data_IF_312933699761
#
_entry.id   IF_312933699761
#
_cell.length_a   1.000
_cell.length_b   1.000
_cell.length_c   1.000
_cell.angle_alpha   90.00
_cell.angle_beta   90.00
_cell.angle_gamma   90.00
#
_symmetry.space_group_name_H-M   'P 1'
#
loop_
_entity.id
_entity.type
_entity.pdbx_description
1 polymer ?
#
# COMPACT_ATOMS: atom_id res chain seq x y z
N UNK A 1 14.02 20.03 -11.30
CA UNK A 1 13.53 20.96 -10.83
C UNK A 1 13.58 21.52 -9.92
N UNK A 2 14.47 20.13 -8.82
CA UNK A 2 15.12 20.67 -7.40
C UNK A 2 16.44 21.51 -7.55
N UNK A 3 16.97 20.92 -8.38
CA UNK A 3 18.87 21.84 -8.58
C UNK A 3 18.40 23.58 -9.31
N UNK A 4 17.32 23.24 -9.99
CA UNK A 4 17.13 24.56 -11.06
C UNK A 4 16.44 25.60 -10.11
N UNK A 5 15.09 24.59 -9.48
CA UNK A 5 14.32 25.89 -8.67
C UNK A 5 14.76 26.14 -7.32
N UNK A 6 15.79 25.80 -6.78
CA UNK A 6 16.10 25.60 -5.49
C UNK A 6 17.74 26.61 -5.74
N UNK A 7 18.35 26.13 -6.94
CA UNK A 7 19.81 26.57 -6.94
C UNK A 7 20.99 25.99 -6.67
N UNK A 8 20.35 24.70 -6.36
CA UNK A 8 20.88 23.88 -5.32
C UNK A 8 22.51 23.85 -6.38
N UNK A 9 23.63 23.80 -5.73
CA UNK A 9 24.76 23.57 -6.63
C UNK A 9 25.27 22.26 -6.20
N UNK A 10 24.39 21.31 -4.91
CA UNK A 10 25.02 20.35 -4.37
C UNK A 10 24.62 19.06 -4.62
N UNK A 11 25.55 17.64 -4.39
CA UNK A 11 25.02 16.31 -4.73
C UNK A 11 23.72 16.40 -4.12
N UNK A 12 22.28 15.90 -4.63
CA UNK A 12 20.90 15.57 -4.33
C UNK A 12 20.67 14.00 -4.48
N UNK A 13 20.42 13.57 -2.75
CA UNK A 13 20.46 11.96 -2.34
C UNK A 13 18.77 11.82 -2.87
N UNK A 14 17.94 11.25 -3.21
CA UNK A 14 16.79 11.18 -2.75
C UNK A 14 16.64 10.02 -2.43
N UNK A 15 16.08 9.84 -1.27
CA UNK A 15 15.85 8.47 0.15
C UNK A 15 14.09 8.10 -0.09
N UNK A 16 13.72 6.64 0.09
CA UNK A 16 12.55 6.10 -0.05
C UNK A 16 11.91 6.41 1.52
N UNK A 17 10.61 6.92 1.50
CA UNK A 17 9.93 6.94 2.30
C UNK A 17 9.33 5.48 2.98
N UNK A 18 10.79 4.76 3.73
CA UNK A 18 10.55 3.56 4.69
C UNK A 18 11.24 3.48 5.61
N UNK A 19 10.91 2.42 6.40
CA UNK A 19 11.62 2.13 7.89
C UNK A 19 12.76 1.27 7.90
N UNK A 20 13.42 0.79 8.32
CA UNK A 20 14.20 -0.69 8.89
C UNK A 20 13.08 -1.92 9.36
N UNK A 21 13.20 -2.81 8.73
CA UNK A 21 12.89 -4.55 8.81
C UNK A 21 12.40 -4.83 10.27
N UNK A 22 11.73 -4.91 10.93
CA UNK A 22 11.84 -4.71 12.30
C UNK A 22 12.67 -6.26 12.52
N UNK A 23 13.09 -6.32 13.75
CA UNK A 23 13.59 -7.70 14.40
C UNK A 23 12.92 -8.33 15.07
N UNK A 24 11.58 -8.27 15.02
CA UNK A 24 10.10 -8.83 16.18
C UNK A 24 9.82 -9.60 14.94
N UNK A 25 8.98 -10.77 15.39
CA UNK A 25 7.86 -11.61 14.88
C UNK A 25 6.55 -10.71 14.73
N UNK A 26 6.50 -11.35 13.67
CA UNK A 26 5.48 -10.29 12.99
C UNK A 26 3.92 -11.51 13.17
N UNK A 27 2.79 -10.95 13.38
CA UNK A 27 1.60 -12.19 13.26
C UNK A 27 0.60 -11.67 12.58
N UNK A 28 0.69 -12.77 11.39
CA UNK A 28 0.24 -13.22 9.83
C UNK A 28 -1.25 -13.05 10.49
N UNK A 29 -1.97 -13.10 11.68
CA UNK A 29 -3.44 -13.04 11.48
C UNK A 29 -4.01 -11.91 11.94
N UNK A 30 -3.35 -10.85 12.20
CA UNK A 30 -3.51 -9.69 13.45
C UNK A 30 -4.93 -9.24 13.04
N UNK A 31 -4.93 -8.89 11.52
CA UNK A 31 -6.59 -8.42 11.45
C UNK A 31 -7.55 -9.31 11.67
N UNK A 32 -7.18 -10.58 10.93
CA UNK A 32 -8.59 -11.47 10.97
C UNK A 32 -8.98 -11.62 12.50
N UNK A 33 -7.91 -11.85 13.26
CA UNK A 33 -8.02 -11.86 15.19
C UNK A 33 -9.03 -10.88 15.19
N UNK A 34 -8.60 -9.67 14.89
CA UNK A 34 -9.00 -8.38 14.97
C UNK A 34 -11.07 -8.10 14.77
N UNK A 35 -10.94 -8.49 13.36
CA UNK A 35 -12.26 -8.31 12.94
C UNK A 35 -13.01 -9.07 12.82
N UNK A 36 -12.42 -10.55 13.40
CA UNK A 36 -13.55 -11.83 13.24
C UNK A 36 -13.63 -12.68 12.17
N UNK A 37 -13.05 -11.93 11.33
CA UNK A 37 -12.70 -12.45 9.69
C UNK A 37 -11.58 -13.78 9.28
N UNK A 38 -11.55 -14.58 10.11
CA UNK A 38 -10.61 -15.92 10.24
C UNK A 38 -11.16 -16.79 8.91
N UNK A 39 -9.90 -16.83 8.21
CA UNK A 39 -9.87 -17.90 6.82
C UNK A 39 -10.16 -17.33 5.79
N UNK A 40 -10.55 -15.56 6.19
CA UNK A 40 -10.81 -14.94 5.01
C UNK A 40 -9.51 -14.88 4.30
N UNK A 41 -9.61 -14.22 2.69
CA UNK A 41 -8.63 -13.44 2.52
C UNK A 41 -8.99 -11.68 2.46
N UNK A 42 -7.43 -11.18 3.33
CA UNK A 42 -7.73 -9.62 3.50
C UNK A 42 -6.94 -8.72 1.83
N UNK A 43 -7.49 -8.00 1.39
CA UNK A 43 -7.04 -6.70 0.47
C UNK A 43 -7.11 -5.62 1.33
N UNK A 44 -5.66 -4.92 1.84
CA UNK A 44 -5.50 -3.67 2.61
C UNK A 44 -4.99 -2.63 2.06
N UNK A 45 -6.12 -1.54 2.26
CA UNK A 45 -5.70 -0.68 2.34
C UNK A 45 -5.36 0.36 3.50
N UNK A 46 -4.28 0.54 4.06
CA UNK A 46 -3.79 1.43 4.81
C UNK A 46 -3.23 2.57 4.76
N UNK A 47 -3.27 3.39 5.85
CA UNK A 47 -3.38 4.77 5.51
C UNK A 47 -4.44 5.87 5.11
N UNK A 48 -4.12 7.02 4.74
CA UNK A 48 -4.78 7.70 4.55
C UNK A 48 -6.27 7.30 3.90
N UNK A 49 -7.45 8.23 4.07
CA UNK A 49 -8.56 8.09 3.37
C UNK A 49 -8.76 8.97 2.86
N UNK A 50 -9.65 8.94 1.58
CA UNK A 50 -9.77 10.26 0.45
C UNK A 50 -10.13 9.73 -0.83
N UNK A 51 -10.47 10.91 -1.34
CA UNK A 51 -11.11 10.69 -3.14
C UNK A 51 -9.57 10.48 -3.85
N UNK A 52 -8.57 11.08 -3.17
CA UNK A 52 -6.84 11.40 -3.91
C UNK A 52 -6.62 9.46 -3.76
N UNK A 53 -7.16 9.26 -2.93
CA UNK A 53 -7.07 7.39 -2.82
C UNK A 53 -8.20 6.29 -3.46
N UNK A 54 -9.00 7.10 -4.24
CA UNK A 54 -9.77 6.31 -4.64
C UNK A 54 -10.98 5.45 -3.91
N UNK A 55 -10.63 5.88 -2.56
CA UNK A 55 -11.27 5.14 -1.28
C UNK A 55 -12.55 4.28 -2.02
N UNK A 56 -13.69 5.36 -2.30
CA UNK A 56 -15.13 4.44 -2.70
C UNK A 56 -14.94 3.97 -3.75
N UNK A 57 -14.25 4.43 -5.01
CA UNK A 57 -14.30 3.53 -6.45
C UNK A 57 -13.41 1.89 -5.55
N UNK A 58 -12.91 2.32 -5.09
CA UNK A 58 -12.11 0.95 -4.35
C UNK A 58 -13.27 -0.08 -3.76
N UNK A 59 -13.90 0.59 -2.61
CA UNK A 59 -15.14 -0.01 -2.06
C UNK A 59 -16.07 -0.35 -3.02
N UNK A 60 -16.20 -0.05 -3.93
CA UNK A 60 -17.67 -0.11 -4.95
C UNK A 60 -16.72 -1.69 -5.82
N UNK A 61 -15.41 -1.63 -6.08
CA UNK A 61 -15.17 -2.70 -7.09
C UNK A 61 -15.50 -3.64 -6.33
N UNK A 62 -15.48 -4.04 -4.86
CA UNK A 62 -15.39 -5.50 -4.21
C UNK A 62 -17.30 -6.01 -4.51
N UNK A 63 -17.77 -5.25 -4.82
CA UNK A 63 -19.14 -6.41 -5.67
C UNK A 63 -18.81 -7.51 -6.81
N UNK A 64 -17.82 -7.14 -7.62
CA UNK A 64 -17.03 -8.28 -8.15
C UNK A 64 -15.75 -8.65 -7.07
N UNK A 65 -15.61 -8.81 -6.37
CA UNK A 65 -14.47 -9.71 -6.03
C UNK A 65 -15.23 -10.93 -5.27
N UNK A 66 -13.96 -12.36 -5.26
CA UNK A 66 -14.88 -13.31 -4.75
C UNK A 66 -15.59 -13.44 -2.98
N UNK A 67 -15.88 -13.97 -2.61
CA UNK A 67 -17.28 -13.96 -1.84
C UNK A 67 -16.18 -14.16 -0.18
N UNK A 68 -14.93 -14.86 -0.19
CA UNK A 68 -14.25 -15.35 0.80
C UNK A 68 -13.03 -14.02 0.55
N UNK A 69 -12.76 -13.06 -0.20
CA UNK A 69 -12.01 -11.68 0.20
C UNK A 69 -12.79 -10.64 0.30
N UNK A 70 -12.26 -10.02 1.25
CA UNK A 70 -12.53 -8.58 2.25
C UNK A 70 -11.68 -7.50 1.92
N UNK A 71 -12.19 -6.51 1.77
CA UNK A 71 -11.53 -5.25 1.66
C UNK A 71 -11.15 -4.90 2.92
N UNK A 72 -10.10 -4.04 3.38
CA UNK A 72 -9.65 -4.18 5.12
C UNK A 72 -9.25 -2.50 4.59
N UNK A 73 -9.61 -1.26 4.96
CA UNK A 73 -9.02 0.39 5.27
C UNK A 73 -8.95 0.06 6.86
N UNK A 74 -8.05 -0.07 6.97
CA UNK A 74 -7.17 0.90 8.35
C UNK A 74 -6.60 1.92 7.83
N UNK A 75 -7.52 2.82 8.87
CA UNK A 75 -7.37 4.16 8.82
C UNK A 75 -6.24 4.75 9.84
N UNK A 76 -5.31 5.35 10.09
CA UNK A 76 -4.06 5.58 10.49
C UNK A 76 -4.57 7.02 11.62
N UNK A 77 -5.80 7.65 11.12
CA UNK A 77 -6.16 8.80 12.24
C UNK A 77 -7.32 8.29 11.92
N UNK A 78 -8.42 9.06 12.97
CA UNK A 78 -9.92 9.37 13.30
C UNK A 78 -10.17 10.38 12.15
N UNK A 79 -10.98 10.09 10.91
CA UNK A 79 -11.63 10.53 10.12
C UNK A 79 -12.97 11.31 10.73
N UNK A 80 -13.29 12.19 11.54
CA UNK A 80 -14.30 13.03 11.93
C UNK A 80 -14.84 14.00 11.01
N UNK A 81 -16.31 14.05 11.15
CA UNK A 81 -17.16 15.07 10.30
C UNK A 81 -16.60 15.02 8.43
N UNK A 82 -16.07 13.89 8.45
CA UNK A 82 -15.70 13.47 6.73
C UNK A 82 -16.75 13.29 5.94
N UNK A 83 -17.47 13.78 4.90
CA UNK A 83 -18.86 13.29 4.74
C UNK A 83 -18.01 12.06 3.58
N UNK A 84 -17.12 12.34 2.99
CA UNK A 84 -17.08 11.26 2.05
C UNK A 84 -16.06 10.27 2.80
N UNK A 85 -16.09 10.16 4.33
CA UNK A 85 -15.57 8.80 4.88
C UNK A 85 -17.20 8.25 5.39
N UNK A 86 -17.76 9.33 5.67
CA UNK A 86 -19.07 8.77 6.05
C UNK A 86 -20.21 7.70 5.28
N UNK A 87 -19.84 8.51 3.56
CA UNK A 87 -20.76 7.87 2.65
C UNK A 87 -20.05 6.86 2.74
N UNK A 88 -19.00 6.23 2.73
CA UNK A 88 -18.08 5.12 2.20
C UNK A 88 -18.83 3.96 3.36
N UNK A 89 -18.56 4.73 4.60
CA UNK A 89 -18.44 3.48 5.76
C UNK A 89 -20.43 3.26 6.01
N UNK A 90 -21.01 4.14 5.05
CA UNK A 90 -22.70 3.41 5.89
C UNK A 90 -23.23 2.72 4.75
N UNK A 91 -22.21 2.60 3.46
CA UNK A 91 -22.77 2.10 2.46
C UNK A 91 -22.53 0.34 2.58
N UNK A 92 -23.82 -0.35 2.11
CA UNK A 92 -23.76 -1.62 2.11
C UNK A 92 -23.07 -2.33 1.12
N UNK A 93 -22.03 -2.88 1.05
CA UNK A 93 -20.76 -4.00 0.60
C UNK A 93 -21.47 -5.20 0.98
N UNK A 94 -22.39 -5.47 1.41
CA UNK A 94 -22.76 -7.01 1.64
C UNK A 94 -21.58 -7.62 2.39
N UNK A 95 -20.78 -6.57 3.43
CA UNK A 95 -20.35 -7.55 4.41
C UNK A 95 -18.56 -7.49 3.47
N UNK A 96 -18.16 -7.25 2.21
CA UNK A 96 -17.17 -7.30 2.07
C UNK A 96 -16.17 -6.17 2.42
N UNK A 97 -16.59 -4.99 2.42
CA UNK A 97 -15.56 -3.96 3.22
C UNK A 97 -15.73 -4.01 4.54
N UNK A 98 -14.69 -3.60 5.44
CA UNK A 98 -14.40 -3.54 6.66
C UNK A 98 -13.31 -2.80 7.07
N UNK A 99 -13.35 -1.94 8.41
CA UNK A 99 -13.17 -0.78 8.86
C UNK A 99 -12.35 -0.98 10.11
N UNK A 100 -10.90 -0.79 10.26
CA UNK A 100 -10.33 -1.05 11.45
C UNK A 100 -9.89 0.54 11.87
N UNK A 101 -10.38 1.22 12.78
CA UNK A 101 -10.63 2.49 12.81
C UNK A 101 -9.77 3.11 13.83
N UNK A 102 -9.14 1.82 15.10
CA UNK A 102 -8.30 2.11 15.87
C UNK A 102 -6.44 2.37 15.77
N UNK A 103 -6.08 3.11 15.86
CA UNK A 103 -4.43 3.43 15.89
C UNK A 103 -4.20 2.25 16.34
N UNK A 104 -2.80 1.89 15.84
CA UNK A 104 -2.20 0.57 16.22
C UNK A 104 -0.70 1.19 16.63
N UNK A 105 0.11 1.05 17.50
CA UNK A 105 1.60 0.91 17.56
C UNK A 105 2.49 1.33 16.76
N UNK A 106 3.31 1.62 16.27
CA UNK A 106 4.41 1.38 15.62
C UNK A 106 5.01 -0.45 15.75
N UNK A 107 4.91 -0.77 16.48
CA UNK A 107 5.32 -2.52 16.83
C UNK A 107 4.44 -3.19 15.64
N UNK A 108 2.85 -2.64 16.20
CA UNK A 108 1.54 -3.63 15.57
C UNK A 108 1.36 -3.75 14.08
N UNK A 109 2.00 -2.28 13.90
CA UNK A 109 1.67 -1.69 12.33
C UNK A 109 2.26 -2.94 11.24
N UNK A 110 3.58 -3.40 11.40
CA UNK A 110 4.16 -4.42 10.76
C UNK A 110 3.27 -6.03 11.02
N UNK A 111 3.02 -6.44 12.04
CA UNK A 111 1.51 -7.50 12.17
C UNK A 111 0.28 -7.09 11.33
N UNK A 112 0.28 -6.01 11.94
CA UNK A 112 -0.98 -5.42 10.88
C UNK A 112 -0.97 -5.45 9.52
N UNK A 113 0.05 -5.04 8.72
CA UNK A 113 0.66 -5.03 7.39
C UNK A 113 0.48 -6.82 7.23
N UNK A 114 1.36 -7.53 7.53
CA UNK A 114 2.03 -8.59 7.13
C UNK A 114 0.61 -9.73 7.43
N UNK A 115 -0.29 -9.37 7.98
CA UNK A 115 -1.71 -9.94 8.26
C UNK A 115 -2.86 -9.93 6.38
N UNK A 116 -1.94 -9.06 5.82
CA UNK A 116 -2.60 -9.09 4.60
C UNK A 116 -2.28 -9.96 3.71
N UNK A 117 -3.34 -10.07 2.72
CA UNK A 117 -2.70 -11.16 1.36
C UNK A 117 -2.28 -10.20 0.26
N UNK A 118 -2.81 -9.07 0.15
CA UNK A 118 -2.74 -7.98 -0.70
C UNK A 118 -2.26 -6.84 -0.35
N UNK A 119 -1.90 -6.07 -1.09
CA UNK A 119 -1.37 -4.47 -0.53
C UNK A 119 -2.82 -3.96 -1.41
N UNK A 120 -3.21 -2.64 -1.35
CA UNK A 120 -3.50 -1.36 -2.32
C UNK A 120 -3.84 -0.03 -2.24
N UNK A 121 -2.77 0.43 -3.13
CA UNK A 121 -2.55 1.90 -3.01
C UNK A 121 -2.90 2.15 -4.59
N UNK A 122 -4.13 2.30 -4.59
CA UNK A 122 -4.82 3.11 -5.49
C UNK A 122 -4.11 5.13 -5.35
N UNK A 123 -3.98 5.67 -6.48
CA UNK A 123 -4.16 7.36 -6.52
C UNK A 123 -4.77 7.46 -7.72
N UNK A 124 -5.58 8.82 -7.62
CA UNK A 124 -6.72 9.80 -8.35
C UNK A 124 -5.41 10.59 -9.33
N UNK A 125 -4.82 10.62 -10.17
CA UNK A 125 -4.56 11.86 -10.87
C UNK A 125 -5.06 12.49 -10.90
N UNK A 126 -6.21 12.41 -10.97
CA UNK A 126 -7.32 14.14 -11.27
C UNK A 126 -7.09 15.03 -10.06
N UNK A 127 -7.19 14.15 -8.72
CA UNK A 127 -7.02 14.71 -7.58
C UNK A 127 -5.72 15.08 -6.98
N UNK A 128 -4.33 14.69 -7.23
CA UNK A 128 -3.20 14.61 -6.98
C UNK A 128 -2.41 15.41 -8.30
N UNK A 129 -3.00 15.52 -9.37
CA UNK A 129 -2.47 15.97 -10.60
C UNK A 129 -1.03 15.64 -10.67
N UNK A 130 0.36 16.74 -11.13
CA UNK A 130 1.53 15.96 -11.27
C UNK A 130 2.46 15.63 -10.30
N UNK A 131 1.40 15.27 -9.00
CA UNK A 131 2.46 14.87 -7.73
C UNK A 131 2.03 12.80 -7.97
N UNK A 132 1.03 12.61 -8.75
CA UNK A 132 1.06 11.16 -8.98
C UNK A 132 1.89 10.72 -9.78
N UNK A 133 2.39 11.31 -10.71
CA UNK A 133 3.64 11.12 -11.56
C UNK A 133 4.70 10.95 -11.24
N UNK A 134 5.23 11.83 -9.57
CA UNK A 134 6.12 11.77 -8.90
C UNK A 134 6.17 10.75 -7.77
N UNK A 135 5.45 10.37 -7.06
CA UNK A 135 4.79 9.81 -5.85
C UNK A 135 6.04 8.14 -5.78
N UNK A 136 6.26 7.84 -6.95
CA UNK A 136 7.50 6.71 -6.82
C UNK A 136 7.72 6.19 -5.55
N UNK A 137 9.08 6.30 -4.93
CA UNK A 137 9.61 6.13 -3.59
C UNK A 137 9.03 6.90 -2.67
N UNK A 138 7.84 7.78 -2.52
CA UNK A 138 7.84 8.90 -1.25
C UNK A 138 6.14 7.87 -1.06
N UNK A 139 5.88 7.01 -1.40
CA UNK A 139 4.14 6.42 -0.94
C UNK A 139 4.87 4.95 0.10
N UNK A 140 4.87 5.65 1.09
CA UNK A 140 5.65 4.80 2.26
C UNK A 140 4.72 4.14 2.28
N UNK A 141 3.12 3.81 2.23
CA UNK A 141 2.06 2.41 2.59
C UNK A 141 2.59 1.69 1.77
N UNK A 142 3.25 1.65 0.37
CA UNK A 142 3.94 0.36 -0.41
C UNK A 142 5.00 -0.14 0.29
N UNK A 143 6.23 0.83 0.80
CA UNK A 143 7.18 0.53 1.20
C UNK A 143 6.63 -0.48 2.75
N UNK A 144 6.05 -0.07 3.48
CA UNK A 144 5.66 -1.03 4.45
C UNK A 144 4.70 -2.12 4.01
N UNK A 145 3.90 -2.33 2.39
CA UNK A 145 3.58 -3.45 1.99
C UNK A 145 4.82 -4.16 1.90
N UNK A 146 5.88 -3.85 1.02
CA UNK A 146 7.34 -4.52 0.17
C UNK A 146 8.03 -4.88 1.38
N UNK A 147 8.47 -4.29 2.45
CA UNK A 147 8.66 -4.60 3.99
C UNK A 147 8.21 -6.04 4.31
N UNK A 148 6.90 -6.23 4.32
CA UNK A 148 6.44 -7.06 5.22
C UNK A 148 5.78 -8.27 4.17
N UNK A 149 6.69 -8.29 3.04
CA UNK A 149 6.15 -9.09 2.05
C UNK A 149 5.22 -9.67 1.33
N UNK A 150 4.20 -8.33 1.63
CA UNK A 150 2.86 -8.16 1.07
C UNK A 150 3.01 -8.04 -0.67
N UNK A 151 2.14 -8.62 -1.37
CA UNK A 151 2.34 -8.27 -2.83
C UNK A 151 1.30 -7.11 -3.29
N UNK A 152 1.46 -6.02 -4.39
CA UNK A 152 1.13 -4.89 -4.15
C UNK A 152 0.11 -4.69 -5.67
N UNK A 153 -1.33 -4.00 -4.98
CA UNK A 153 -2.06 -3.63 -6.16
C UNK A 153 -1.86 -2.29 -6.41
N UNK A 154 -1.45 -1.53 -7.18
CA UNK A 154 -1.28 -0.33 -7.78
C UNK A 154 -1.98 0.71 -8.62
N UNK A 155 -2.61 1.80 -9.01
CA UNK A 155 -2.92 2.72 -10.19
C UNK A 155 -1.25 2.42 -10.88
N UNK A 156 -1.70 1.81 -12.57
CA UNK A 156 -0.44 2.07 -13.32
C UNK A 156 0.09 3.51 -13.60
N UNK A 157 1.13 4.17 -12.70
CA UNK A 157 1.74 5.01 -12.78
C UNK A 157 3.12 4.72 -13.27
N UNK A 158 4.27 5.57 -13.86
CA UNK A 158 5.33 5.71 -14.75
C UNK A 158 6.19 5.17 -13.62
N UNK A 159 6.06 6.22 -12.26
CA UNK A 159 6.98 5.73 -10.80
C UNK A 159 6.87 4.99 -10.31
N UNK A 160 5.75 4.28 -10.38
CA UNK A 160 5.51 2.76 -9.80
C UNK A 160 5.94 1.61 -10.83
N UNK A 161 6.50 1.99 -11.94
CA UNK A 161 6.87 0.32 -12.98
C UNK A 161 7.40 -0.16 -12.34
N UNK A 162 8.08 0.06 -11.74
CA UNK A 162 9.43 -1.21 -10.41
C UNK A 162 8.40 -1.85 -10.05
N UNK A 163 7.24 -1.87 -9.59
CA UNK A 163 6.15 -3.21 -9.07
C UNK A 163 6.19 -3.88 -9.96
N UNK A 164 6.10 -3.93 -11.41
CA UNK A 164 6.09 -4.82 -12.27
C UNK A 164 7.27 -5.02 -12.85
N UNK A 165 8.31 -4.71 -12.60
CA UNK A 165 9.91 -4.66 -12.71
C UNK A 165 10.89 -5.64 -12.05
N UNK A 166 10.07 -5.93 -10.49
CA UNK A 166 10.41 -6.65 -9.98
C UNK A 166 9.12 -7.53 -9.42
N UNK A 167 7.88 -7.81 -10.71
CA UNK A 167 7.00 -8.72 -10.43
C UNK A 167 6.72 -9.07 -8.82
N UNK A 168 6.36 -7.94 -8.04
CA UNK A 168 6.16 -8.03 -6.74
C UNK A 168 4.58 -7.28 -6.58
N UNK A 169 4.03 -7.08 -7.55
CA UNK A 169 2.65 -6.40 -7.67
C UNK A 169 2.20 -6.60 -8.76
N UNK A 170 0.91 -6.27 -8.90
CA UNK A 170 0.16 -5.82 -10.52
C UNK A 170 -0.14 -4.24 -10.54
N UNK A 171 -0.13 -3.60 -11.68
CA UNK A 171 -0.81 -2.43 -12.21
C UNK A 171 -1.49 -2.39 -12.72
N UNK A 172 -2.80 -1.28 -11.77
CA UNK A 172 -3.89 -1.55 -12.67
C UNK A 172 -4.57 0.16 -13.32
N UNK A 173 -4.86 -0.12 -14.35
CA UNK A 173 -5.29 1.20 -15.01
C UNK A 173 -7.01 1.77 -14.81
N UNK A 174 -7.56 0.78 -14.58
CA UNK A 174 -9.22 0.51 -13.96
C UNK A 174 -9.82 -0.12 -12.87
N UNK A 175 -10.98 0.35 -12.05
CA UNK A 175 -10.97 -0.46 -10.78
C UNK A 175 -11.66 -1.67 -11.30
N UNK A 176 -12.10 -2.12 -12.59
CA UNK A 176 -12.64 -3.47 -13.28
C UNK A 176 -11.05 -4.26 -13.28
N UNK A 177 -10.36 -3.81 -12.91
CA UNK A 177 -9.21 -4.51 -13.30
C UNK A 177 -8.76 -5.25 -11.78
N UNK A 178 -9.35 -4.63 -10.90
CA UNK A 178 -8.74 -5.05 -9.34
C UNK A 178 -8.68 -6.41 -9.09
N UNK A 179 -9.85 -7.00 -9.52
CA UNK A 179 -10.54 -8.41 -9.04
C UNK A 179 -9.86 -9.49 -9.57
N UNK A 180 -9.46 -8.97 -10.83
CA UNK A 180 -8.61 -9.92 -11.79
C UNK A 180 -6.96 -10.55 -11.00
N UNK A 181 -6.85 -8.92 -10.72
CA UNK A 181 -5.35 -8.88 -9.87
C UNK A 181 -5.12 -9.21 -8.78
N UNK A 182 -6.44 -9.39 -7.45
CA UNK A 182 -6.29 -9.81 -6.96
C UNK A 182 -6.12 -11.67 -7.10
N UNK A 183 -7.24 -12.32 -7.75
CA UNK A 183 -7.09 -13.71 -8.47
C UNK A 183 -5.27 -14.04 -8.68
N UNK A 184 -4.93 -13.38 -9.52
CA UNK A 184 -3.65 -13.83 -9.99
C UNK A 184 -2.80 -13.09 -9.41
N UNK A 185 -2.55 -12.58 -8.09
CA UNK A 185 -1.78 -12.47 -6.80
C UNK A 185 -1.94 -13.54 -6.07
N UNK A 186 -3.18 -13.65 -5.40
CA UNK A 186 -3.67 -15.01 -4.45
C UNK A 186 -3.63 -16.40 -5.19
N UNK A 187 -3.26 -16.92 -6.58
CA UNK A 187 -3.01 -17.84 -7.04
C UNK A 187 -1.26 -18.18 -7.68
N UNK A 188 -0.54 -16.99 -7.02
CA UNK A 188 0.96 -16.89 -7.07
C UNK A 188 1.56 -16.37 -5.63
N UNK A 189 0.86 -16.62 -4.64
CA UNK A 189 1.14 -15.64 -3.52
C UNK A 189 2.78 -15.25 -3.20
N UNK A 190 2.90 -16.86 -3.30
CA UNK A 190 4.67 -17.13 -2.46
C UNK A 190 5.81 -16.58 -3.67
N UNK A 191 5.28 -16.38 -4.44
CA UNK A 191 5.99 -15.75 -5.64
C UNK A 191 6.06 -14.27 -5.81
N UNK A 192 5.15 -13.70 -5.25
CA UNK A 192 5.19 -12.65 -5.47
C UNK A 192 5.44 -11.94 -4.25
N UNK A 193 5.33 -12.62 -3.20
CA UNK A 193 5.39 -12.21 -1.58
C UNK A 193 7.38 -12.33 -1.64
N UNK A 194 7.91 -13.48 -2.22
CA UNK A 194 9.49 -13.26 -2.39
C UNK A 194 9.74 -12.43 -2.85
N UNK A 195 9.43 -11.88 -3.79
CA UNK A 195 9.52 -10.86 -4.92
C UNK A 195 9.31 -9.69 -4.12
N UNK A 196 8.26 -9.14 -3.25
CA UNK A 196 7.87 -8.29 -2.99
C UNK A 196 9.00 -7.88 -1.92
N UNK A 197 9.76 -8.93 -0.80
CA UNK A 197 10.54 -8.90 0.33
C UNK A 197 12.00 -8.31 -0.29
N UNK A 198 12.49 -9.04 -2.02
CA UNK A 198 13.54 -8.82 -2.57
C UNK A 198 13.18 -7.45 -2.84
N UNK A 199 12.53 -6.72 -3.50
CA UNK A 199 11.67 -5.05 -4.02
C UNK A 199 12.28 -4.66 -2.89
N UNK A 200 11.64 -4.58 -1.48
CA UNK A 200 12.13 -3.98 -0.62
C UNK A 200 13.76 -4.05 0.09
N UNK A 201 14.30 -4.93 -0.28
CA UNK A 201 15.75 -5.20 0.17
C UNK A 201 16.78 -4.19 -0.93
N UNK A 202 16.66 -4.34 -2.07
CA UNK A 202 16.94 -3.90 -3.12
C UNK A 202 16.51 -2.14 -3.59
N UNK A 203 15.53 -1.34 -3.04
CA UNK A 203 15.00 -0.89 -3.90
C UNK A 203 14.87 0.59 -2.46
N UNK A 204 14.27 -0.67 -1.09
CA UNK A 204 13.37 0.65 -0.34
C UNK A 204 13.77 0.45 0.97
N UNK A 205 14.76 -0.69 1.37
CA UNK A 205 15.98 -0.59 2.35
C UNK A 205 16.90 0.42 2.90
N UNK A 206 16.79 0.98 3.81
CA UNK A 206 17.48 2.15 4.56
C UNK A 206 18.63 2.33 4.07
N UNK A 207 19.23 0.95 4.47
CA UNK A 207 20.83 0.91 4.25
C UNK A 207 21.50 1.35 2.83
N UNK A 208 20.82 0.90 1.76
CA UNK A 208 21.04 0.60 0.70
C UNK A 208 21.24 2.28 0.04
N UNK A 209 20.91 3.24 1.15
CA UNK A 209 21.55 4.89 0.51
C UNK A 209 22.69 5.39 1.96
N UNK A 210 22.64 5.07 3.03
CA UNK A 210 23.73 5.04 4.01
C UNK A 210 24.88 5.31 3.46
N UNK A 211 25.44 4.35 2.53
CA UNK A 211 26.37 4.21 2.06
C UNK A 211 27.02 5.49 1.20
N UNK A 212 25.82 5.44 0.39
CA UNK A 212 26.24 6.88 -0.86
C UNK A 212 25.82 8.62 0.22
N UNK A 213 25.02 7.85 1.58
CA UNK A 213 25.25 9.55 2.20
C UNK A 213 26.32 9.58 2.59
N UNK A 214 27.36 8.67 3.28
CA UNK A 214 28.63 8.57 3.41
C UNK A 214 29.91 9.25 2.42
N UNK A 215 29.41 8.94 1.36
CA UNK A 215 30.26 9.31 -0.08
C UNK A 215 29.83 11.00 -0.34
N UNK A 216 28.87 11.59 0.12
CA UNK A 216 28.13 12.91 -0.30
C UNK A 216 28.68 14.19 0.74
N UNK A 217 28.61 13.37 2.24
CA UNK A 217 29.46 14.22 3.35
C UNK A 217 31.09 14.59 3.23
#
# INVERSE_FOLDING_TARGET
>A
FLLTHFNLNNKILLLPNSSFTPEIYMESNFLQKRLGVQGQKIVLHSGGFGKWFKCKELADSTYNWDKNVKLVFHVSHRVEDDKYFEEVYESDYRGKVLFSLNPVSTYELDSLVASADVGIALYSEKELGYRATYMGLAAGKIGNYLKCGVPIIATKLLSLSYIETYQCGILVEKEKDIAPAINKILSNRDMYSKNAHRCYRELWHPESYLKKVGEII
#
